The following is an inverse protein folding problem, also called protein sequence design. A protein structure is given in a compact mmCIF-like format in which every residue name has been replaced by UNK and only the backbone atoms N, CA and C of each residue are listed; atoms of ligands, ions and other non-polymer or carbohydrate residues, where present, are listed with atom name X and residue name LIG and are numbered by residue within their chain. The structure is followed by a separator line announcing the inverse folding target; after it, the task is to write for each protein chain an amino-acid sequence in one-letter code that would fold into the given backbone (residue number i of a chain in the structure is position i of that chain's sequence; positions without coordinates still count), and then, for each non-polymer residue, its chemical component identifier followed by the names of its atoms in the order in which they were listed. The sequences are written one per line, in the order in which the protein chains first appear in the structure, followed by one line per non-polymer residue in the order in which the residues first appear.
data_IF_937383101193
#
_entry.id   IF_937383101193
#
_cell.length_a   1.000
_cell.length_b   1.000
_cell.length_c   1.000
_cell.angle_alpha   90.00
_cell.angle_beta   90.00
_cell.angle_gamma   90.00
#
_symmetry.space_group_name_H-M   'P 1'
#
loop_
_entity.id
_entity.type
_entity.pdbx_description
1 polymer ?
#
# COMPACT_ATOMS: atom_id res chain seq x y z
N UNK A 1 -17.04 -3.35 15.30
CA UNK A 1 -15.54 -3.92 15.07
C UNK A 1 -14.61 -3.49 13.76
N UNK A 2 -15.91 -4.35 12.90
CA UNK A 2 -15.58 -3.63 11.45
C UNK A 2 -15.26 -2.20 11.04
N UNK A 3 -15.53 -1.59 11.83
CA UNK A 3 -15.69 -0.28 11.23
C UNK A 3 -14.26 0.63 10.81
N UNK A 4 -12.60 -0.73 11.01
CA UNK A 4 -11.50 -0.15 10.95
C UNK A 4 -10.54 -1.17 9.54
N UNK A 5 -11.61 -1.93 8.73
CA UNK A 5 -10.92 -2.54 7.78
C UNK A 5 -10.83 -1.97 6.58
N UNK A 6 -9.68 -1.48 6.09
CA UNK A 6 -9.41 -0.89 4.89
C UNK A 6 -9.73 -2.33 3.22
N UNK A 7 -10.48 -2.39 3.62
CA UNK A 7 -10.75 -3.37 2.00
C UNK A 7 -10.45 -3.60 0.89
N UNK A 8 -10.83 -2.04 0.31
CA UNK A 8 -10.70 -1.32 -1.00
C UNK A 8 -10.68 0.24 -1.17
N UNK A 9 -10.10 0.63 -2.23
CA UNK A 9 -10.56 2.13 -1.77
C UNK A 9 -11.09 2.74 -3.96
N UNK A 10 -11.50 3.42 -3.86
CA UNK A 10 -11.89 4.29 -4.37
C UNK A 10 -11.89 5.83 -4.71
N UNK A 11 -10.59 5.96 -5.73
CA UNK A 11 -10.22 7.79 -5.70
C UNK A 11 -9.90 8.04 -7.09
N UNK A 12 -10.60 8.82 -7.78
CA UNK A 12 -10.55 8.65 -9.39
C UNK A 12 -9.32 10.00 -9.46
N UNK A 13 -9.47 10.67 -8.78
CA UNK A 13 -8.59 11.93 -8.44
C UNK A 13 -6.63 11.66 -8.68
N UNK A 14 -6.71 10.02 -7.74
CA UNK A 14 -5.26 9.60 -8.00
C UNK A 14 -4.91 9.00 -9.01
N UNK A 15 -5.64 9.03 -10.06
CA UNK A 15 -5.62 8.61 -11.77
C UNK A 15 -6.17 6.72 -12.12
N UNK A 16 -4.85 6.60 -12.76
CA UNK A 16 -5.58 5.40 -13.25
C UNK A 16 -5.29 4.45 -12.09
N UNK A 17 -6.48 3.03 -11.81
CA UNK A 17 -6.46 2.30 -10.28
C UNK A 17 -6.39 1.04 -11.07
N UNK A 18 -5.65 0.46 -10.70
CA UNK A 18 -5.11 -1.05 -10.79
C UNK A 18 -4.98 -1.62 -9.17
N UNK A 19 -6.26 -2.75 -9.30
CA UNK A 19 -6.21 -3.43 -8.31
C UNK A 19 -5.51 -4.85 -7.60
N UNK A 20 -5.00 -4.70 -6.91
CA UNK A 20 -3.87 -5.89 -7.06
C UNK A 20 -4.85 -6.84 -5.38
N UNK A 21 -4.13 -8.14 -5.46
CA UNK A 21 -4.85 -9.29 -4.34
C UNK A 21 -4.76 -8.12 -2.80
N UNK A 22 -3.75 -7.49 -2.59
CA UNK A 22 -3.34 -6.81 -1.05
C UNK A 22 -3.47 -5.35 -1.18
N UNK A 23 -3.03 -4.78 -2.64
CA UNK A 23 -2.79 -3.38 -2.98
C UNK A 23 -3.86 -2.90 -3.85
N UNK A 24 -4.26 -1.40 -3.50
CA UNK A 24 -4.77 -0.49 -4.46
C UNK A 24 -3.55 0.24 -4.99
N UNK A 25 -3.10 0.20 -6.41
CA UNK A 25 -2.23 1.20 -6.81
C UNK A 25 -2.90 2.23 -7.73
N UNK A 26 -2.89 3.60 -7.57
CA UNK A 26 -3.21 4.78 -8.36
C UNK A 26 -1.86 5.19 -9.38
N UNK A 27 -1.90 5.67 -10.54
CA UNK A 27 -0.90 5.78 -11.64
C UNK A 27 -1.47 7.15 -12.02
N UNK A 28 -0.93 8.58 -11.72
CA UNK A 28 -0.75 9.77 -12.90
C UNK A 28 0.43 10.07 -12.39
N UNK A 29 0.94 11.22 -13.53
CA UNK A 29 1.99 11.80 -14.24
C UNK A 29 3.63 10.98 -14.07
N UNK A 30 3.70 10.01 -14.18
CA UNK A 30 4.74 8.67 -13.97
C UNK A 30 4.92 8.20 -12.40
N UNK A 31 3.73 8.77 -11.72
CA UNK A 31 4.42 8.23 -10.09
C UNK A 31 2.80 7.26 -10.32
N UNK A 32 3.05 6.39 -9.11
CA UNK A 32 2.23 5.32 -8.52
C UNK A 32 2.03 5.63 -7.12
N UNK A 33 0.84 5.99 -6.53
CA UNK A 33 0.31 6.03 -5.14
C UNK A 33 0.18 4.68 -5.04
N UNK A 34 0.52 3.66 -3.73
CA UNK A 34 0.27 2.22 -3.80
C UNK A 34 -0.23 2.58 -2.03
N UNK A 35 -1.62 2.45 -1.94
CA UNK A 35 -2.38 2.22 -1.26
C UNK A 35 -2.32 0.28 -0.01
N UNK A 36 -1.63 0.09 0.73
CA UNK A 36 -1.87 -1.40 1.18
C UNK A 36 -3.15 -1.71 1.93
N UNK A 37 -4.02 -2.34 1.49
CA UNK A 37 -5.36 -2.82 2.21
C UNK A 37 -4.80 -3.67 3.06
N UNK A 38 -6.29 -3.89 4.06
CA UNK A 38 -5.97 -4.80 4.85
C UNK A 38 -6.46 -6.46 4.45
N UNK A 39 -6.83 -6.38 3.45
CA UNK A 39 -6.69 -8.19 2.33
C UNK A 39 -5.42 -8.34 2.69
N UNK A 40 -5.35 -10.00 2.76
CA UNK A 40 -4.89 -10.89 3.05
C UNK A 40 -5.12 -12.30 1.46
N UNK A 41 -3.82 -12.64 1.24
CA UNK A 41 -3.93 -13.46 0.17
C UNK A 41 -3.23 -14.64 0.47
N UNK A 42 -3.47 -15.89 0.00
CA UNK A 42 -2.96 -17.18 0.40
C UNK A 42 -3.65 -17.64 -0.93
N UNK A 43 -3.02 -19.45 -1.11
CA UNK A 43 -3.02 -20.07 -2.47
C UNK A 43 -3.62 -19.14 -3.33
N UNK A 44 -3.06 -18.44 -4.05
CA UNK A 44 -3.34 -17.09 -4.90
C UNK A 44 -5.04 -16.81 -4.73
N UNK A 45 -5.48 -16.76 -3.67
CA UNK A 45 -6.82 -16.21 -3.74
C UNK A 45 -6.89 -15.40 -2.69
N UNK A 46 -7.64 -14.06 -2.47
CA UNK A 46 -8.08 -13.47 -1.69
C UNK A 46 -8.81 -14.13 -0.36
N UNK A 47 -8.30 -14.48 1.28
CA UNK A 47 -8.43 -14.56 2.25
C UNK A 47 -9.48 -14.36 3.29
N UNK A 48 -9.69 -12.99 2.88
CA UNK A 48 -10.17 -12.39 4.37
C UNK A 48 -9.37 -10.73 4.28
N UNK A 49 -9.42 -10.32 5.40
CA UNK A 49 -9.05 -9.13 6.16
C UNK A 49 -8.13 -9.07 7.77
N UNK A 50 -7.35 -8.41 7.34
CA UNK A 50 -6.95 -8.68 8.87
C UNK A 50 -7.07 -6.97 9.46
N UNK A 51 -7.93 -6.41 10.20
CA UNK A 51 -7.76 -4.70 10.82
C UNK A 51 -6.21 -4.26 10.76
N UNK A 52 -6.06 -3.30 10.32
CA UNK A 52 -5.15 -2.39 10.46
C UNK A 52 -3.65 -3.42 10.02
N UNK A 53 -3.57 -4.16 9.26
CA UNK A 53 -2.57 -5.10 8.34
C UNK A 53 -1.89 -4.56 7.60
N UNK A 54 -2.60 -3.29 6.74
CA UNK A 54 -1.90 -2.31 5.86
C UNK A 54 -1.05 -1.55 6.28
N UNK A 55 -1.40 -0.75 7.43
CA UNK A 55 -0.52 -0.07 8.32
C UNK A 55 0.56 -0.49 8.48
N UNK A 56 0.56 -1.37 8.90
CA UNK A 56 1.39 -2.07 10.11
C UNK A 56 2.58 -2.78 8.72
N UNK A 57 2.23 -3.12 7.31
CA UNK A 57 3.21 -3.67 6.89
C UNK A 57 3.93 -2.59 5.64
N UNK A 58 3.07 -1.24 5.56
CA UNK A 58 3.82 -0.19 5.02
C UNK A 58 4.81 0.68 5.27
N UNK A 59 4.26 1.01 7.58
CA UNK A 59 5.19 0.81 8.17
C UNK A 59 6.23 0.15 7.85
N UNK A 60 6.23 -1.25 8.07
CA UNK A 60 7.48 -1.64 8.22
C UNK A 60 8.25 -1.46 6.75
N UNK A 61 7.63 -1.69 5.83
CA UNK A 61 8.41 -1.61 4.59
C UNK A 61 9.17 -0.06 4.53
N UNK A 62 8.49 1.10 5.08
CA UNK A 62 8.68 2.42 5.04
C UNK A 62 10.28 1.96 5.99
N UNK A 63 10.43 1.71 7.32
CA UNK A 63 11.21 1.31 8.28
C UNK A 63 12.38 0.95 7.14
N UNK A 64 12.45 0.00 6.72
CA UNK A 64 13.69 -0.63 5.70
C UNK A 64 14.14 0.42 4.58
N UNK A 65 12.63 0.39 4.01
CA UNK A 65 13.30 1.67 2.80
C UNK A 65 14.40 2.70 2.98
N UNK A 66 13.98 3.49 4.55
CA UNK A 66 15.28 4.18 5.14
C UNK A 66 16.37 3.65 5.62
N UNK A 67 16.17 2.77 6.34
CA UNK A 67 17.42 1.56 6.79
C UNK A 67 18.32 1.45 5.95
N UNK A 68 17.82 1.22 4.64
CA UNK A 68 18.64 0.87 3.26
C UNK A 68 19.32 1.97 2.52
N UNK A 69 18.68 2.73 2.49
CA UNK A 69 18.63 4.20 1.38
C UNK A 69 20.08 4.17 0.92
N UNK A 70 21.08 4.36 1.69
CA UNK A 70 22.51 4.27 1.87
C UNK A 70 23.31 2.97 0.92
N UNK A 71 22.89 1.43 1.00
CA UNK A 71 23.09 0.77 0.42
C UNK A 71 23.17 0.34 -0.68
N UNK A 72 21.82 0.75 -1.04
CA UNK A 72 21.27 0.93 -2.27
C UNK A 72 19.70 1.83 -2.68
N UNK A 73 19.91 2.53 -3.87
CA UNK A 73 18.80 3.27 -4.41
C UNK A 73 17.78 2.53 -4.13
N UNK A 74 16.41 3.48 -3.96
CA UNK A 74 15.20 2.93 -3.84
C UNK A 74 13.87 3.85 -4.40
N UNK A 75 12.77 3.31 -4.72
CA UNK A 75 11.93 4.26 -5.36
C UNK A 75 11.03 5.02 -4.40
N UNK A 76 10.94 4.73 -3.33
CA UNK A 76 10.49 5.23 -2.46
C UNK A 76 10.40 6.95 -2.34
N UNK A 77 9.65 7.28 -2.41
CA UNK A 77 9.23 9.26 -2.67
C UNK A 77 8.90 9.28 -1.43
N UNK A 78 7.70 9.28 -0.58
CA UNK A 78 7.16 9.45 0.57
C UNK A 78 6.29 8.58 1.34
N UNK A 79 5.96 8.91 2.65
CA UNK A 79 4.59 7.86 2.99
C UNK A 79 4.25 9.04 3.86
N UNK A 80 3.04 9.49 3.34
CA UNK A 80 2.02 10.44 3.62
C UNK A 80 0.80 9.97 4.64
N UNK A 81 0.95 8.63 4.73
CA UNK A 81 -0.11 8.41 5.32
C UNK A 81 0.53 6.82 6.10
N UNK A 82 -0.08 6.49 7.18
CA UNK A 82 0.61 5.11 7.24
C UNK A 82 -0.13 3.75 6.49
N UNK A 83 -1.14 3.63 5.47
CA UNK A 83 -1.78 2.47 4.91
C UNK A 83 -0.92 3.19 3.40
N UNK A 84 -0.21 4.35 3.25
CA UNK A 84 0.24 4.94 1.70
C UNK A 84 1.96 5.37 1.37
N UNK A 85 2.06 4.65 0.19
CA UNK A 85 3.65 4.87 -0.22
C UNK A 85 3.66 5.58 -1.72
N UNK A 86 4.16 6.72 -1.79
CA UNK A 86 4.20 7.19 -2.95
C UNK A 86 5.61 6.55 -3.67
N UNK A 87 5.43 6.47 -5.06
CA UNK A 87 6.61 6.07 -5.80
C UNK A 87 7.05 6.29 -7.11
#
# INVERSE_FOLDING_TARGET
MDDFILEKTDFPGLGEKYEGKVRDNYTKNGQRIIIVTDRISAFDRVVGCIPSKGQVLNEMAAFWFDKTKDIVKNHLISVPDPNVMVV
#
